data_IF_180785872560
#
_entry.id   IF_180785872560
#
_cell.length_a   1.000
_cell.length_b   1.000
_cell.length_c   1.000
_cell.angle_alpha   90.00
_cell.angle_beta   90.00
_cell.angle_gamma   90.00
#
_symmetry.space_group_name_H-M   'P 1'
#
loop_
_entity.id
_entity.type
_entity.pdbx_description
1 polymer ?
#
# COMPACT_ATOMS: atom_id res chain seq x y z
N UNK A 1 9.88 14.92 -10.93
CA UNK A 1 9.53 16.00 -9.92
C UNK A 1 9.21 15.44 -8.76
N UNK A 2 9.24 14.12 -8.41
CA UNK A 2 8.76 13.58 -7.05
C UNK A 2 9.97 13.02 -6.66
N UNK A 3 11.18 12.41 -7.56
CA UNK A 3 12.69 11.59 -7.21
C UNK A 3 12.97 13.20 -5.97
N UNK A 4 13.10 14.35 -6.90
CA UNK A 4 13.89 15.78 -6.12
C UNK A 4 13.37 15.97 -4.58
N UNK A 5 11.85 15.95 -4.78
CA UNK A 5 11.13 15.73 -3.14
C UNK A 5 11.44 14.67 -2.20
N UNK A 6 11.70 13.56 -2.76
CA UNK A 6 12.17 12.46 -2.00
C UNK A 6 13.12 12.76 -1.29
N UNK A 7 14.47 12.70 -2.23
CA UNK A 7 16.19 13.36 -1.52
C UNK A 7 15.93 13.91 -0.76
N UNK A 8 15.24 15.13 -0.94
CA UNK A 8 15.13 16.69 0.29
C UNK A 8 14.36 16.44 0.94
N UNK A 9 13.64 15.45 1.21
CA UNK A 9 13.00 15.03 2.26
C UNK A 9 13.49 13.77 3.56
N UNK A 10 14.80 13.12 2.74
CA UNK A 10 15.33 12.59 2.86
C UNK A 10 16.83 12.65 4.14
N UNK A 11 17.03 13.74 2.72
CA UNK A 11 18.41 14.80 3.38
C UNK A 11 17.78 15.94 5.07
N UNK A 12 16.68 15.72 4.83
CA UNK A 12 16.27 16.39 5.76
C UNK A 12 15.35 15.84 7.13
N UNK A 13 15.41 14.55 6.85
CA UNK A 13 14.82 13.81 7.94
C UNK A 13 16.66 13.26 8.45
N UNK A 14 17.40 12.90 7.97
CA UNK A 14 18.39 12.16 8.18
C UNK A 14 19.57 13.61 8.88
N UNK A 15 18.98 14.85 8.65
CA UNK A 15 19.92 15.94 9.58
C UNK A 15 19.26 16.01 10.38
N UNK A 16 18.02 16.23 10.77
CA UNK A 16 16.76 16.81 12.08
C UNK A 16 17.12 15.21 12.66
N UNK A 17 17.79 14.13 12.34
CA UNK A 17 17.60 12.88 13.40
C UNK A 17 16.12 12.25 14.21
N UNK A 18 15.47 12.64 12.46
CA UNK A 18 13.87 12.37 12.37
C UNK A 18 13.59 10.95 13.05
N UNK A 19 13.19 10.51 14.28
CA UNK A 19 12.87 9.70 15.10
C UNK A 19 11.41 9.39 14.79
N UNK A 20 11.10 8.20 14.62
CA UNK A 20 9.70 7.49 14.48
C UNK A 20 8.97 8.13 15.75
N UNK A 21 7.83 8.26 15.60
CA UNK A 21 6.38 8.58 16.63
C UNK A 21 6.65 7.59 17.52
N UNK A 22 6.86 8.36 19.00
CA UNK A 22 6.92 7.01 20.30
C UNK A 22 5.61 5.88 19.73
N UNK A 23 4.29 6.77 19.22
CA UNK A 23 3.37 5.99 19.26
C UNK A 23 2.94 5.08 18.33
N UNK A 24 4.07 4.53 17.27
CA UNK A 24 4.29 3.82 16.56
C UNK A 24 4.38 2.66 16.87
N UNK A 25 3.64 1.51 16.31
CA UNK A 25 4.49 -0.13 16.66
C UNK A 25 5.58 -0.34 16.04
N UNK A 26 6.12 -1.34 16.84
CA UNK A 26 7.43 -1.72 16.12
C UNK A 26 7.85 -1.92 14.60
N UNK A 27 6.63 -2.61 14.20
CA UNK A 27 6.50 -3.08 12.74
C UNK A 27 6.41 -2.13 11.55
N UNK A 28 5.63 -0.61 12.34
CA UNK A 28 5.43 0.20 11.78
C UNK A 28 6.88 1.26 11.44
N UNK A 29 7.71 1.00 12.17
CA UNK A 29 8.74 1.80 12.60
C UNK A 29 9.73 1.18 11.55
N UNK A 30 10.06 -0.33 11.50
CA UNK A 30 11.00 -0.96 10.65
C UNK A 30 10.22 -1.00 9.00
N UNK A 31 9.29 -0.93 9.09
CA UNK A 31 8.81 -0.28 7.23
C UNK A 31 8.32 0.84 6.45
N UNK A 32 8.54 1.50 7.69
CA UNK A 32 8.99 3.29 7.18
C UNK A 32 9.46 3.43 6.74
N UNK A 33 10.90 3.12 6.82
CA UNK A 33 12.47 3.66 5.71
C UNK A 33 12.25 2.51 4.14
N UNK A 34 11.19 1.64 4.32
CA UNK A 34 11.68 0.89 2.83
C UNK A 34 10.07 1.78 1.86
N UNK A 35 8.81 2.01 2.89
CA UNK A 35 7.58 2.19 2.26
C UNK A 35 7.77 3.67 1.18
N UNK A 36 8.20 4.38 1.66
CA UNK A 36 8.01 5.38 0.86
C UNK A 36 9.23 5.55 -0.46
N UNK A 37 9.96 4.41 -0.24
CA UNK A 37 10.74 4.12 -1.60
C UNK A 37 10.35 3.46 -2.67
N UNK A 38 9.31 2.03 -1.98
CA UNK A 38 8.85 1.24 -2.64
C UNK A 38 7.30 1.47 -3.28
N UNK A 39 6.62 2.51 -2.60
CA UNK A 39 5.40 3.24 -2.96
C UNK A 39 6.10 4.19 -4.47
N UNK A 40 6.90 5.10 -4.10
CA UNK A 40 7.47 5.99 -5.14
C UNK A 40 8.27 4.92 -6.34
N UNK A 41 8.74 3.86 -6.33
CA UNK A 41 9.34 3.00 -7.20
C UNK A 41 7.93 2.66 -7.91
N UNK A 42 6.80 1.90 -7.22
CA UNK A 42 5.68 1.18 -7.75
C UNK A 42 4.83 2.45 -8.58
N UNK A 43 4.75 3.38 -7.91
CA UNK A 43 4.43 4.76 -9.24
C UNK A 43 4.77 5.05 -10.37
N UNK A 44 6.18 5.30 -10.10
CA UNK A 44 7.25 5.33 -11.29
C UNK A 44 7.07 4.80 -12.41
N UNK A 45 6.69 3.16 -12.01
CA UNK A 45 6.41 2.06 -12.69
C UNK A 45 5.20 1.97 -13.26
N UNK A 46 3.96 2.34 -12.99
CA UNK A 46 3.02 2.94 -13.10
C UNK A 46 3.14 3.85 -14.15
N UNK A 47 3.87 5.37 -13.89
CA UNK A 47 3.16 5.90 -14.44
C UNK A 47 4.07 5.67 -15.94
N UNK A 48 5.70 5.12 -15.99
CA UNK A 48 6.02 4.66 -17.35
C UNK A 48 5.28 3.71 -17.99
N UNK A 49 4.76 3.10 -17.25
CA UNK A 49 3.83 2.37 -18.14
C UNK A 49 2.81 2.90 -19.05
N UNK A 50 2.11 3.87 -17.83
CA UNK A 50 1.23 4.84 -18.96
C UNK A 50 1.52 5.29 -19.89
N UNK A 51 2.94 5.43 -20.09
CA UNK A 51 3.47 6.34 -20.32
C UNK A 51 3.84 6.13 -22.12
N UNK A 52 4.27 4.88 -21.87
CA UNK A 52 4.68 4.23 -22.85
C UNK A 52 3.64 3.24 -23.73
N UNK A 53 2.37 3.15 -22.86
CA UNK A 53 1.30 2.01 -23.63
C UNK A 53 0.37 3.40 -24.51
N UNK A 54 -0.29 2.48 -25.22
CA UNK A 54 -1.65 2.87 -26.19
C UNK A 54 -2.96 3.51 -24.92
N UNK A 55 -3.38 4.71 -24.89
CA UNK A 55 -4.04 5.17 -23.98
C UNK A 55 -5.22 4.42 -23.32
N UNK A 56 -5.66 3.55 -24.63
CA UNK A 56 -6.49 2.38 -23.49
C UNK A 56 -5.79 1.27 -22.75
N UNK A 57 -4.64 1.14 -22.64
CA UNK A 57 -4.18 -0.31 -22.00
C UNK A 57 -3.87 0.17 -20.62
N UNK A 58 -3.67 1.64 -20.24
CA UNK A 58 -3.19 2.50 -19.37
C UNK A 58 -4.90 2.39 -18.34
N UNK A 59 -5.62 2.90 -19.09
CA UNK A 59 -6.88 2.68 -18.53
C UNK A 59 -7.20 1.49 -18.11
N UNK A 60 -7.10 0.53 -18.74
CA UNK A 60 -7.26 -0.94 -17.93
C UNK A 60 -6.35 -1.36 -16.46
N UNK A 61 -5.24 -0.83 -17.07
CA UNK A 61 -4.54 -1.20 -15.52
C UNK A 61 -4.97 -0.59 -14.40
N UNK A 62 -5.27 1.10 -14.53
CA UNK A 62 -6.08 1.86 -13.44
C UNK A 62 -6.77 0.93 -12.60
N UNK A 63 -8.28 0.86 -13.87
CA UNK A 63 -9.36 -0.26 -13.38
C UNK A 63 -9.16 -1.33 -12.65
N UNK A 64 -8.33 -2.01 -13.56
CA UNK A 64 -7.81 -3.70 -12.54
C UNK A 64 -7.38 -3.10 -11.18
N UNK A 65 -6.49 -2.16 -10.74
CA UNK A 65 -5.68 -1.84 -9.74
C UNK A 65 -6.76 -1.05 -8.60
N UNK A 66 -8.48 -0.12 -9.59
CA UNK A 66 -9.03 0.65 -8.44
C UNK A 66 -10.31 -0.31 -7.81
N UNK A 67 -9.94 -1.34 -9.06
CA UNK A 67 -11.19 -3.07 -8.46
C UNK A 67 -10.44 -4.11 -7.80
N UNK A 68 -9.19 -4.28 -7.87
CA UNK A 68 -8.20 -5.37 -7.06
C UNK A 68 -8.51 -4.64 -5.44
N UNK A 69 -9.00 -3.62 -5.23
CA UNK A 69 -9.07 -2.71 -3.68
C UNK A 69 -10.18 -3.81 -2.59
N UNK A 70 -11.27 -2.73 -3.35
CA UNK A 70 -12.55 -3.25 -3.16
C UNK A 70 -13.06 -4.74 -2.63
N UNK A 71 -12.08 -5.53 -4.22
CA UNK A 71 -12.70 -6.99 -4.12
C UNK A 71 -11.86 -7.53 -2.81
N UNK A 72 -10.30 -6.75 -2.93
CA UNK A 72 -9.88 -7.97 -1.76
C UNK A 72 -10.26 -7.46 -0.50
N UNK A 73 -10.76 -6.18 0.08
CA UNK A 73 -11.46 -5.46 0.98
C UNK A 73 -13.08 -6.92 1.19
N UNK A 74 -13.71 -7.26 0.52
CA UNK A 74 -14.79 -7.89 0.30
C UNK A 74 -14.45 -9.18 0.91
N UNK A 75 -13.54 -9.84 0.16
CA UNK A 75 -13.23 -10.92 0.36
C UNK A 75 -12.80 -11.64 1.77
N UNK A 76 -12.14 -10.23 2.12
CA UNK A 76 -11.14 -10.54 3.80
C UNK A 76 -12.65 -10.56 4.33
N UNK A 77 -13.33 -9.65 4.31
CA UNK A 77 -14.81 -9.21 5.72
C UNK A 77 -15.54 -10.45 5.57
N UNK A 78 -15.73 -10.88 3.75
CA UNK A 78 -16.41 -12.33 3.65
C UNK A 78 -15.96 -13.66 4.33
N UNK A 79 -14.48 -14.10 4.27
CA UNK A 79 -13.69 -14.79 4.97
C UNK A 79 -14.13 -14.73 6.59
N UNK A 80 -13.59 -13.38 7.28
CA UNK A 80 -13.64 -13.13 8.89
C UNK A 80 -15.18 -13.88 9.21
N UNK A 81 -16.61 -13.28 8.81
CA UNK A 81 -17.71 -13.83 8.87
C UNK A 81 -18.22 -15.17 8.49
N UNK A 82 -17.79 -15.84 7.37
CA UNK A 82 -17.75 -17.32 7.72
C UNK A 82 -16.92 -17.86 8.18
N UNK A 83 -15.75 -17.60 8.82
CA UNK A 83 -14.56 -17.96 9.91
C UNK A 83 -15.55 -17.85 11.21
N UNK A 84 -16.11 -16.78 11.49
CA UNK A 84 -16.56 -16.48 12.57
C UNK A 84 -18.12 -17.11 12.50
N UNK A 85 -18.90 -17.68 11.76
CA UNK A 85 -20.72 -18.79 11.34
C UNK A 85 -20.38 -20.03 11.79
N UNK A 86 -18.61 -20.09 11.47
CA UNK A 86 -18.40 -21.57 11.67
C UNK A 86 -18.20 -21.98 13.09
N UNK A 87 -17.20 -20.70 13.66
CA UNK A 87 -16.70 -21.56 14.99
C UNK A 87 -17.81 -21.35 15.75
N UNK A 88 -19.01 -20.28 15.27
CA UNK A 88 -20.00 -20.41 16.89
C UNK A 88 -20.95 -21.64 16.56
N UNK A 89 -21.00 -22.13 15.22
CA UNK A 89 -21.43 -23.54 15.10
C UNK A 89 -21.25 -24.44 15.68
N UNK A 90 -19.97 -24.71 15.65
CA UNK A 90 -19.02 -25.62 16.09
C UNK A 90 -18.93 -25.31 17.52
N UNK A 91 -19.15 -24.38 18.52
CA UNK A 91 -19.23 -24.13 19.67
C UNK A 91 -20.53 -24.31 20.06
N UNK A 92 -21.64 -24.61 19.16
CA UNK A 92 -23.28 -24.79 19.77
C UNK A 92 -23.39 -26.30 19.76
N UNK A 93 -22.37 -26.79 19.32
CA UNK A 93 -22.30 -28.84 19.20
C UNK A 93 -21.82 -29.38 20.57
#
# INVERSE_FOLDING_TARGET
>A
MIELRRRIHEMRAAESGWEPPAEWAAWEKEWYGSYDADVCALVGAVQAFLMSSRPGVGVGIVAAVAVSVPTTAFVLVSGLLHASQSLLSNLQH
#
